data_IF_116015722927
#
_entry.id   IF_116015722927
#
_cell.length_a   1.000
_cell.length_b   1.000
_cell.length_c   1.000
_cell.angle_alpha   90.00
_cell.angle_beta   90.00
_cell.angle_gamma   90.00
#
_symmetry.space_group_name_H-M   'P 1'
#
loop_
_entity.id
_entity.type
_entity.pdbx_description
1 polymer ?
#
# COMPACT_ATOMS: atom_id res chain seq x y z
N UNK A 1 -7.83 -2.42 -7.53
CA UNK A 1 -7.39 -3.89 -7.34
C UNK A 1 -5.87 -4.24 -8.09
N UNK A 2 -5.93 -3.89 -9.14
CA UNK A 2 -4.80 -3.63 -10.29
C UNK A 2 -3.19 -3.12 -9.78
N UNK A 3 -3.33 -2.48 -9.03
CA UNK A 3 -2.30 -1.17 -8.47
C UNK A 3 -1.78 -1.63 -7.13
N UNK A 4 -2.22 -2.12 -6.43
CA UNK A 4 -1.51 -2.61 -4.93
C UNK A 4 -0.84 -4.01 -5.63
N UNK A 5 -0.80 -4.76 -6.76
CA UNK A 5 0.05 -5.93 -6.89
C UNK A 5 1.37 -5.01 -7.41
N UNK A 6 1.78 -4.03 -7.77
CA UNK A 6 2.94 -4.00 -8.58
C UNK A 6 3.88 -3.14 -7.59
N UNK A 7 3.23 -2.66 -6.06
CA UNK A 7 4.11 -2.44 -5.10
C UNK A 7 5.18 -3.05 -4.69
N UNK A 8 4.96 -4.59 -4.66
CA UNK A 8 6.10 -5.90 -4.41
C UNK A 8 6.31 -6.15 -5.75
N UNK A 9 7.50 -5.51 -6.21
CA UNK A 9 8.64 -5.84 -7.52
C UNK A 9 9.10 -7.25 -7.07
N UNK A 10 8.89 -8.16 -7.90
CA UNK A 10 9.87 -9.63 -8.30
C UNK A 10 10.78 -9.62 -7.57
N UNK A 11 11.68 -8.51 -7.69
CA UNK A 11 13.23 -8.71 -7.01
C UNK A 11 13.16 -8.70 -5.87
N UNK A 12 12.36 -9.04 -4.90
CA UNK A 12 12.60 -9.16 -3.71
C UNK A 12 12.59 -10.33 -3.04
N UNK A 13 11.67 -11.05 -4.08
CA UNK A 13 11.27 -12.54 -3.64
C UNK A 13 12.84 -13.59 -4.25
N UNK A 14 13.62 -12.99 -5.10
CA UNK A 14 14.81 -13.91 -5.39
C UNK A 14 15.86 -14.08 -4.91
N UNK A 15 16.05 -13.04 -3.59
CA UNK A 15 16.84 -13.17 -2.70
C UNK A 15 17.05 -13.82 -1.62
N UNK A 16 16.09 -14.43 -0.73
CA UNK A 16 15.54 -15.23 -0.04
C UNK A 16 15.99 -16.69 -0.19
N UNK A 17 16.90 -17.02 -1.08
CA UNK A 17 17.75 -18.64 -1.49
C UNK A 17 18.72 -19.23 -1.28
N UNK A 18 19.70 -17.95 -0.77
CA UNK A 18 21.38 -18.34 -0.67
C UNK A 18 21.84 -18.58 0.58
N UNK A 19 21.50 -19.80 1.45
CA UNK A 19 22.21 -20.28 2.36
C UNK A 19 21.87 -21.88 2.54
N UNK A 20 22.60 -23.11 2.09
CA UNK A 20 22.69 -24.49 2.39
C UNK A 20 22.19 -24.91 3.54
N UNK A 21 20.62 -24.74 3.41
CA UNK A 21 19.90 -26.04 4.47
C UNK A 21 18.80 -26.06 3.93
N UNK A 22 17.68 -26.97 5.10
CA UNK A 22 16.75 -27.42 4.16
C UNK A 22 15.53 -26.50 4.34
N UNK A 23 15.21 -26.79 2.79
CA UNK A 23 13.91 -26.31 2.79
C UNK A 23 12.69 -26.33 3.82
N UNK A 24 12.94 -25.35 4.79
CA UNK A 24 12.26 -25.40 5.70
C UNK A 24 12.05 -23.78 6.39
N UNK A 25 11.30 -23.18 7.26
CA UNK A 25 11.46 -22.28 8.15
C UNK A 25 12.13 -22.19 9.49
N UNK A 26 13.24 -21.95 9.17
CA UNK A 26 13.90 -21.62 10.72
C UNK A 26 13.55 -20.27 11.30
N UNK A 27 14.10 -20.13 12.59
CA UNK A 27 13.78 -19.20 13.30
C UNK A 27 14.74 -18.01 12.44
N UNK A 28 16.14 -17.78 11.85
CA UNK A 28 16.54 -17.23 11.50
C UNK A 28 16.22 -16.89 9.97
N UNK A 29 15.52 -18.17 8.99
CA UNK A 29 14.73 -17.09 7.88
C UNK A 29 13.72 -16.46 8.02
N UNK A 30 12.77 -16.81 9.35
CA UNK A 30 12.21 -15.94 9.55
C UNK A 30 12.32 -14.39 10.03
N UNK A 31 13.04 -14.22 10.68
CA UNK A 31 13.43 -13.02 11.03
C UNK A 31 13.88 -12.26 10.13
N UNK A 32 14.65 -12.67 9.09
CA UNK A 32 15.42 -12.03 8.01
C UNK A 32 14.39 -12.08 7.20
N UNK A 33 13.29 -12.87 6.47
CA UNK A 33 11.74 -12.65 6.18
C UNK A 33 11.11 -11.20 6.58
N UNK A 34 10.97 -11.38 7.57
CA UNK A 34 10.13 -10.20 8.52
C UNK A 34 10.12 -9.22 8.49
N UNK A 35 11.79 -9.21 8.83
CA UNK A 35 12.86 -7.90 8.47
C UNK A 35 12.79 -7.02 7.17
N UNK A 36 13.10 -7.48 6.31
CA UNK A 36 12.82 -7.64 4.08
C UNK A 36 11.75 -7.23 4.45
N UNK A 37 10.34 -7.51 4.45
CA UNK A 37 8.91 -7.12 4.43
C UNK A 37 8.61 -5.74 5.38
N UNK A 38 8.98 -6.41 6.43
CA UNK A 38 8.99 -4.79 7.33
C UNK A 38 10.03 -3.62 6.56
N UNK A 39 11.05 -3.53 6.07
CA UNK A 39 11.91 -2.59 5.51
C UNK A 39 10.54 -1.97 4.15
N UNK A 40 10.46 -3.04 3.58
CA UNK A 40 9.50 -3.04 2.09
C UNK A 40 8.26 -2.16 2.19
N UNK A 41 7.76 -2.70 3.53
CA UNK A 41 6.38 -2.32 3.42
C UNK A 41 6.47 -0.20 4.00
N UNK A 42 7.63 -0.24 4.96
CA UNK A 42 7.91 0.85 5.24
C UNK A 42 8.26 2.15 3.78
N UNK A 43 9.61 1.40 3.02
CA UNK A 43 9.94 1.91 1.71
C UNK A 43 8.75 2.14 0.68
N UNK A 44 8.44 1.16 0.30
CA UNK A 44 7.47 0.99 -0.79
C UNK A 44 6.15 1.45 -0.90
N UNK A 45 5.59 1.49 0.54
CA UNK A 45 4.27 2.22 1.26
C UNK A 45 4.95 3.41 1.50
N UNK A 46 6.02 4.40 1.04
CA UNK A 46 6.28 5.61 0.77
C UNK A 46 5.60 6.29 2.33
N UNK A 47 5.73 5.51 3.56
CA UNK A 47 5.11 6.55 4.79
C UNK A 47 4.02 6.02 5.15
N UNK A 48 3.24 5.12 4.31
CA UNK A 48 1.46 4.54 4.40
C UNK A 48 1.60 4.62 5.88
N UNK A 49 2.26 3.15 6.19
CA UNK A 49 2.21 2.41 7.07
C UNK A 49 3.26 2.83 8.43
N UNK A 50 3.03 3.03 9.46
CA UNK A 50 3.91 3.22 10.48
C UNK A 50 4.62 1.88 11.17
N UNK A 51 5.57 2.12 11.96
CA UNK A 51 6.69 0.63 11.87
C UNK A 51 5.88 0.30 12.45
N UNK A 52 5.08 -0.04 13.46
CA UNK A 52 4.48 -1.02 14.25
C UNK A 52 3.08 -1.45 13.19
N UNK A 53 2.82 -0.61 12.37
CA UNK A 53 1.93 -1.20 10.90
C UNK A 53 2.23 -2.28 10.40
N UNK A 54 3.67 -1.54 9.51
CA UNK A 54 4.49 -2.38 9.09
C UNK A 54 5.54 -3.67 9.58
N UNK A 55 5.71 -3.99 10.72
CA UNK A 55 5.93 -4.88 11.90
C UNK A 55 4.70 -5.81 11.74
N UNK A 56 3.59 -5.46 11.98
CA UNK A 56 2.42 -6.42 12.04
C UNK A 56 1.80 -6.95 10.51
N UNK A 57 2.08 -6.14 9.56
CA UNK A 57 2.12 -6.78 8.26
C UNK A 57 2.70 -7.80 7.84
N UNK A 58 4.23 -7.36 8.27
CA UNK A 58 5.23 -8.72 7.86
C UNK A 58 4.84 -9.87 8.51
N UNK A 59 4.44 -9.78 10.26
CA UNK A 59 4.24 -10.59 10.61
C UNK A 59 2.96 -11.42 10.04
N UNK A 60 1.80 -11.09 9.84
CA UNK A 60 0.43 -11.36 9.09
C UNK A 60 0.84 -12.16 7.86
N UNK A 61 1.48 -11.48 7.21
CA UNK A 61 2.01 -11.80 5.50
C UNK A 61 2.49 -13.70 6.14
N UNK A 62 3.57 -13.55 7.18
CA UNK A 62 4.10 -14.99 7.46
C UNK A 62 3.22 -16.18 8.00
N UNK A 63 2.70 -15.58 9.02
CA UNK A 63 1.56 -16.24 9.52
C UNK A 63 0.48 -16.94 8.38
N UNK A 64 0.05 -16.12 7.23
CA UNK A 64 -0.55 -16.99 6.18
C UNK A 64 0.34 -17.86 5.26
N UNK A 65 1.63 -17.41 5.60
CA UNK A 65 2.41 -18.37 4.33
C UNK A 65 2.84 -19.58 5.32
N UNK A 66 2.75 -19.52 6.55
CA UNK A 66 3.04 -20.90 7.53
C UNK A 66 1.50 -21.60 6.87
N UNK A 67 0.61 -20.86 7.34
CA UNK A 67 -1.46 -21.51 7.12
C UNK A 67 -1.42 -22.30 5.72
N UNK A 68 -0.54 -21.44 4.73
CA UNK A 68 -0.48 -22.28 3.51
C UNK A 68 0.53 -22.91 3.34
N UNK A 69 1.21 -23.63 4.55
CA UNK A 69 2.44 -24.77 4.08
C UNK A 69 3.13 -24.08 2.82
N UNK A 70 2.96 -22.86 2.48
CA UNK A 70 4.09 -22.24 1.53
C UNK A 70 5.87 -22.15 2.13
N UNK A 71 6.98 -23.20 1.85
CA UNK A 71 8.41 -22.96 2.12
C UNK A 71 8.75 -22.25 1.52
N UNK A 72 10.32 -21.88 2.05
CA UNK A 72 11.14 -21.15 1.25
C UNK A 72 11.50 -20.62 -0.50
N UNK A 73 11.42 -21.93 -0.86
CA UNK A 73 12.05 -22.76 -2.30
C UNK A 73 10.76 -22.38 -3.22
N UNK A 74 9.46 -22.71 -2.37
CA UNK A 74 7.90 -22.92 -2.98
C UNK A 74 7.99 -21.31 -4.10
N UNK A 75 8.74 -20.39 -3.89
CA UNK A 75 8.28 -19.33 -4.76
C UNK A 75 8.87 -19.00 -6.01
N UNK A 76 9.42 -20.06 -6.23
CA UNK A 76 10.29 -20.83 -7.73
C UNK A 76 8.47 -20.80 -8.48
N UNK A 77 7.78 -21.87 -7.61
CA UNK A 77 6.48 -22.46 -8.13
C UNK A 77 5.67 -21.09 -8.89
N UNK A 78 5.23 -21.37 -10.08
CA UNK A 78 4.11 -20.74 -11.11
C UNK A 78 3.12 -20.09 -9.52
N UNK A 79 2.72 -18.77 -9.56
CA UNK A 79 1.25 -18.34 -8.94
C UNK A 79 1.96 -18.40 -7.70
N UNK A 80 3.14 -18.70 -7.07
CA UNK A 80 3.18 -18.29 -5.32
C UNK A 80 3.69 -17.13 -5.18
N UNK A 81 4.08 -16.31 -5.74
CA UNK A 81 4.42 -15.26 -5.88
C UNK A 81 3.09 -14.09 -5.76
N UNK A 82 2.15 -14.69 -6.53
CA UNK A 82 0.77 -13.80 -6.69
C UNK A 82 0.35 -14.08 -5.32
N UNK A 83 0.42 -15.39 -4.85
CA UNK A 83 -0.58 -15.26 -3.79
C UNK A 83 0.35 -15.07 -2.47
N UNK A 84 1.78 -14.56 -2.82
CA UNK A 84 2.22 -13.74 -1.17
C UNK A 84 1.82 -12.66 -1.36
N UNK A 85 1.79 -11.99 -2.61
CA UNK A 85 1.45 -10.59 -2.94
C UNK A 85 0.08 -10.38 -2.94
N UNK A 86 -0.79 -11.38 -2.49
CA UNK A 86 -2.24 -10.90 -2.45
C UNK A 86 -2.28 -11.52 -0.36
N UNK A 87 -1.89 -11.90 -0.28
CA UNK A 87 -1.86 -12.41 1.51
C UNK A 87 -0.87 -10.78 1.81
N UNK A 88 0.20 -9.74 1.43
CA UNK A 88 0.47 -8.76 1.66
C UNK A 88 -0.85 -7.61 1.27
N UNK A 89 -1.34 -7.36 0.34
CA UNK A 89 -2.44 -6.76 0.39
C UNK A 89 -3.80 -6.95 1.25
N UNK A 90 -3.71 -8.26 1.61
CA UNK A 90 -4.86 -8.64 2.67
C UNK A 90 -4.33 -8.14 3.78
N UNK A 91 -3.23 -8.42 4.77
CA UNK A 91 -2.36 -7.61 5.62
C UNK A 91 -2.60 -6.13 5.79
N UNK A 92 -2.09 -5.83 4.79
CA UNK A 92 -2.31 -3.84 4.93
C UNK A 92 -3.25 -3.47 5.36
N UNK A 93 -4.50 -4.19 4.49
CA UNK A 93 -5.96 -3.88 4.47
C UNK A 93 -6.20 -4.01 6.17
N UNK A 94 -5.84 -5.53 7.00
CA UNK A 94 -6.20 -5.50 8.25
C UNK A 94 -5.59 -4.36 9.05
N UNK A 95 -3.76 -4.61 8.76
CA UNK A 95 -3.42 -3.35 9.24
C UNK A 95 -4.25 -2.24 9.64
N UNK A 96 -4.49 -1.50 8.39
CA UNK A 96 -5.09 -0.24 8.50
C UNK A 96 -5.98 -0.70 9.15
N UNK A 97 -6.94 -1.47 9.03
CA UNK A 97 -8.48 -1.44 9.86
C UNK A 97 -8.25 -1.51 11.44
N UNK A 98 -6.91 -2.61 12.13
CA UNK A 98 -6.66 -2.92 13.30
C UNK A 98 -6.22 -1.83 13.95
N UNK A 99 -5.63 -0.96 13.57
CA UNK A 99 -4.61 0.23 13.79
C UNK A 99 -5.21 1.71 13.56
N UNK A 100 -6.83 1.54 13.69
CA UNK A 100 -7.63 2.76 13.58
C UNK A 100 -8.38 2.88 15.04
N UNK A 101 -7.93 3.92 15.68
CA UNK A 101 -8.71 5.01 16.69
C UNK A 101 -8.60 6.05 16.44
N UNK A 102 -7.46 6.46 16.12
CA UNK A 102 -6.96 8.36 15.44
C UNK A 102 -6.55 8.42 13.65
N UNK A 103 -6.65 7.30 12.89
CA UNK A 103 -5.76 8.20 11.64
C UNK A 103 -6.84 7.81 10.43
N UNK A 104 -7.95 7.47 10.43
CA UNK A 104 -9.59 7.88 10.38
C UNK A 104 -9.92 9.20 9.49
N UNK A 105 -9.45 9.96 10.42
CA UNK A 105 -9.98 11.86 10.33
C UNK A 105 -8.56 12.34 10.01
N UNK A 106 -8.97 13.14 8.48
CA UNK A 106 -8.30 14.26 8.53
C UNK A 106 -7.41 15.02 9.63
N UNK A 107 -6.37 14.75 9.92
CA UNK A 107 -5.05 15.39 10.30
C UNK A 107 -3.99 15.75 9.48
N UNK A 108 -2.74 16.91 10.02
CA UNK A 108 -2.29 17.11 9.38
C UNK A 108 -1.44 16.18 8.07
N UNK A 109 -0.76 14.89 9.25
CA UNK A 109 -0.38 14.22 8.58
C UNK A 109 -0.52 13.29 7.84
N UNK A 110 -2.03 13.09 8.14
CA UNK A 110 -2.48 11.94 6.65
C UNK A 110 -3.38 13.16 6.20
N UNK A 111 -3.04 14.00 5.98
CA UNK A 111 -3.60 15.13 4.81
C UNK A 111 -2.44 14.77 3.47
N UNK A 112 -1.51 15.53 4.45
CA UNK A 112 0.26 15.50 3.78
C UNK A 112 0.28 14.31 2.77
N UNK A 113 0.10 13.26 3.70
CA UNK A 113 0.63 11.95 2.93
C UNK A 113 -0.66 11.26 1.73
N UNK A 114 -1.45 11.72 1.62
CA UNK A 114 -2.49 11.68 0.35
C UNK A 114 -2.55 12.57 -0.07
N UNK A 115 -1.70 13.97 0.01
CA UNK A 115 -1.04 14.59 -1.01
C UNK A 115 -0.17 14.26 -1.82
N UNK A 116 0.52 13.35 -1.36
CA UNK A 116 2.08 13.42 -1.84
C UNK A 116 1.62 12.09 -2.55
N UNK A 117 0.75 11.10 -2.48
CA UNK A 117 -0.14 9.79 -3.11
C UNK A 117 -0.63 10.33 -4.37
N UNK A 118 -1.53 11.82 -4.11
CA UNK A 118 -2.21 11.76 -5.17
C UNK A 118 -1.16 12.48 -6.04
N UNK A 119 -0.59 13.72 -6.08
CA UNK A 119 0.66 14.40 -6.71
C UNK A 119 1.54 13.26 -7.55
N UNK A 120 2.19 12.07 -6.58
CA UNK A 120 2.78 11.26 -7.63
C UNK A 120 1.88 10.52 -8.39
N UNK A 121 0.59 10.45 -7.81
CA UNK A 121 -0.13 9.90 -9.32
C UNK A 121 -0.66 10.19 -10.01
N UNK A 122 -0.98 11.43 -10.07
CA UNK A 122 -1.21 12.41 -11.06
C UNK A 122 0.31 12.71 -12.04
N UNK A 123 1.38 13.08 -11.48
CA UNK A 123 2.57 12.89 -12.20
C UNK A 123 2.91 11.77 -13.07
N UNK A 124 2.90 10.75 -12.22
CA UNK A 124 3.35 9.42 -13.47
C UNK A 124 1.93 9.42 -14.52
N UNK A 125 0.96 10.23 -14.42
CA UNK A 125 -0.20 10.09 -15.49
C UNK A 125 0.36 10.99 -16.66
N UNK A 126 1.32 11.75 -16.21
CA UNK A 126 1.99 12.87 -17.45
C UNK A 126 1.15 14.21 -17.04
N UNK A 127 0.88 14.67 -15.48
CA UNK A 127 0.32 15.78 -15.38
C UNK A 127 1.64 16.14 -14.90
N UNK A 128 2.06 17.89 -14.76
CA UNK A 128 3.08 18.15 -14.65
C UNK A 128 2.94 18.94 -13.39
N UNK A 129 4.22 18.90 -12.48
CA UNK A 129 4.25 19.06 -11.11
C UNK A 129 3.32 20.07 -9.73
N UNK A 130 3.10 21.28 -11.02
CA UNK A 130 2.23 22.06 -10.58
C UNK A 130 0.72 21.55 -10.41
N UNK A 131 0.68 21.68 -11.57
CA UNK A 131 -1.01 21.22 -11.73
C UNK A 131 -1.25 19.70 -10.96
N UNK A 132 -0.58 18.76 -10.80
CA UNK A 132 -0.53 17.81 -9.59
C UNK A 132 -0.74 18.33 -8.43
N UNK A 133 0.03 19.37 -8.13
CA UNK A 133 -0.33 19.51 -7.00
C UNK A 133 -1.58 20.46 -6.88
N UNK A 134 -1.75 21.13 -7.25
CA UNK A 134 -3.35 21.67 -7.64
C UNK A 134 -4.49 20.40 -7.15
N UNK A 135 -4.26 19.03 -8.25
CA UNK A 135 -5.40 18.53 -8.48
C UNK A 135 -5.24 17.49 -6.79
N UNK A 136 -4.35 17.32 -6.04
CA UNK A 136 -3.97 16.80 -5.07
C UNK A 136 -4.88 17.74 -4.01
N UNK A 137 -4.10 18.60 -4.05
CA UNK A 137 -5.32 20.15 -3.08
C UNK A 137 -6.77 19.79 -2.97
N UNK A 138 -6.78 20.05 -4.10
CA UNK A 138 -8.34 20.13 -4.66
C UNK A 138 -9.17 18.91 -4.28
N UNK A 139 -8.80 17.53 -4.72
CA UNK A 139 -9.52 16.31 -4.38
C UNK A 139 -9.31 16.17 -2.48
N UNK A 140 -8.46 16.61 -2.11
CA UNK A 140 -8.54 16.47 -0.79
C UNK A 140 -8.91 17.13 0.22
N UNK A 141 -9.66 18.89 -0.31
CA UNK A 141 -10.49 19.60 0.05
C UNK A 141 -11.93 18.62 -0.09
N UNK A 142 -12.30 18.91 -0.99
CA UNK A 142 -13.46 18.12 -1.86
C UNK A 142 -14.01 16.86 -1.20
N UNK A 143 -12.92 16.24 -0.91
CA UNK A 143 -13.10 14.72 0.53
C UNK A 143 -13.59 15.08 1.69
N UNK A 144 -12.45 16.14 2.12
CA UNK A 144 -13.25 16.70 4.11
C UNK A 144 -14.53 17.29 3.79
N UNK A 145 -14.42 18.41 2.60
CA UNK A 145 -16.40 18.83 2.21
C UNK A 145 -17.19 18.19 2.17
N UNK A 146 -17.28 16.83 1.57
CA UNK A 146 -18.02 15.54 1.52
C UNK A 146 -18.20 14.72 2.52
N UNK A 147 -17.54 14.98 3.72
CA UNK A 147 -17.10 14.20 4.80
C UNK A 147 -16.59 12.59 4.86
N UNK A 148 -15.88 12.69 3.31
CA UNK A 148 -15.30 11.23 3.04
C UNK A 148 -14.24 11.54 3.84
N UNK A 149 -13.68 9.86 4.84
CA UNK A 149 -11.84 9.82 5.80
C UNK A 149 -11.79 9.05 4.32
N UNK A 150 -10.12 8.74 5.01
CA UNK A 150 -9.47 8.53 4.63
C UNK A 150 -9.71 6.55 4.28
N UNK A 151 -10.18 6.13 5.68
CA UNK A 151 -10.78 5.22 5.19
C UNK A 151 -11.68 4.68 4.45
N UNK A 152 -12.74 5.75 3.62
CA UNK A 152 -13.84 5.31 2.74
C UNK A 152 -13.03 5.30 1.46
N UNK A 153 -12.01 5.77 1.41
CA UNK A 153 -11.08 5.70 0.46
C UNK A 153 -10.47 4.26 -0.23
N UNK A 154 -10.31 3.54 0.67
CA UNK A 154 -9.95 2.03 0.62
C UNK A 154 -11.25 1.14 0.57
N UNK A 155 -12.48 1.65 0.27
CA UNK A 155 -13.23 1.07 0.48
C UNK A 155 -13.96 1.05 -0.75
N UNK A 156 -13.55 -0.12 -1.83
CA UNK A 156 -13.80 -0.23 -3.15
C UNK A 156 -15.53 0.48 -3.38
N UNK A 157 -16.78 0.28 -2.78
CA UNK A 157 -17.93 0.55 -2.79
C UNK A 157 -17.66 2.42 -3.24
N UNK A 158 -16.50 3.04 -2.79
CA UNK A 158 -16.33 4.35 -2.79
C UNK A 158 -15.81 5.31 -3.87
N UNK A 159 -15.49 3.78 -4.88
CA UNK A 159 -14.84 3.99 -5.97
C UNK A 159 -15.26 5.19 -6.95
N UNK A 160 -16.70 5.35 -7.14
CA UNK A 160 -17.67 6.60 -7.94
C UNK A 160 -17.58 7.69 -7.67
N UNK A 161 -17.36 7.75 -5.78
CA UNK A 161 -17.26 8.88 -5.34
C UNK A 161 -15.96 9.98 -5.47
N UNK A 162 -14.96 8.51 -5.63
CA UNK A 162 -13.73 9.38 -5.43
C UNK A 162 -13.35 10.11 -7.01
N UNK A 163 -14.04 8.64 -7.65
CA UNK A 163 -13.51 9.56 -9.67
C UNK A 163 -14.56 10.26 -9.94
N UNK A 164 -16.10 11.02 -9.22
CA UNK A 164 -16.67 11.95 -9.21
C UNK A 164 -15.62 13.17 -8.54
N UNK A 165 -15.24 13.34 -7.76
CA UNK A 165 -14.07 14.35 -7.27
C UNK A 165 -12.69 14.45 -8.20
N UNK A 166 -12.12 13.02 -8.59
CA UNK A 166 -11.08 13.87 -9.58
C UNK A 166 -11.49 14.48 -10.75
N UNK A 167 -12.22 14.22 -11.44
CA UNK A 167 -13.30 14.53 -12.52
C UNK A 167 -13.43 16.21 -12.35
N UNK A 168 -14.35 16.23 -11.26
CA UNK A 168 -14.58 18.01 -10.43
C UNK A 168 -13.45 18.62 -10.65
N UNK A 169 -12.18 18.11 -9.94
CA UNK A 169 -10.63 19.07 -10.06
C UNK A 169 -10.58 19.41 -11.18
N UNK A 170 -10.41 17.98 -12.16
CA UNK A 170 -9.97 18.04 -13.43
C UNK A 170 -10.40 19.44 -13.69
N UNK A 171 -12.05 19.87 -13.77
CA UNK A 171 -12.74 20.80 -14.71
C UNK A 171 -11.91 22.25 -14.00
N UNK A 172 -11.83 22.24 -12.54
CA UNK A 172 -11.42 23.03 -11.92
C UNK A 172 -9.81 23.43 -12.29
N UNK A 173 -8.77 22.37 -12.64
CA UNK A 173 -7.66 23.06 -12.83
C UNK A 173 -7.65 23.59 -14.37
N UNK A 174 -8.79 23.32 -15.72
CA UNK A 174 -9.08 23.89 -16.92
C UNK A 174 -9.47 25.50 -16.47
N UNK A 175 -10.95 25.14 -15.88
CA UNK A 175 -10.52 26.60 -15.49
C UNK A 175 -9.96 27.52 -15.07
N UNK A 176 -8.57 27.46 -14.50
CA UNK A 176 -8.13 27.77 -13.58
C UNK A 176 -6.61 27.95 -14.74
N UNK A 177 -6.88 27.52 -15.67
CA UNK A 177 -5.71 28.09 -17.05
C UNK A 177 -5.81 29.15 -17.91
#
# INVERSE_FOLDING_TARGET
MKKIQNYISITLVAFMLFSCNKNEWTPEKEADFKKQFTETAKTKGKGIFSDEQAIYIADCVFEKIKRNDLKPDDIKKPGVVISVRQMGTQCAQEALSKFNSEQNTWNPKTEETYKTILKSTFTKSGVSDKEATFLADCAITKMKAQNISPADLQNPKNGDLVQKIGVSCGKELVKNK
#
